data_IF_824881309487
#
_entry.id   IF_824881309487
#
_cell.length_a   1.000
_cell.length_b   1.000
_cell.length_c   1.000
_cell.angle_alpha   90.00
_cell.angle_beta   90.00
_cell.angle_gamma   90.00
#
_symmetry.space_group_name_H-M   'P 1'
#
loop_
_entity.id
_entity.type
_entity.pdbx_description
1 polymer ?
#
# COMPACT_ATOMS: atom_id res chain seq x y z
N UNK A 1 9.72 -74.43 -45.83
CA UNK A 1 9.87 -73.14 -46.78
C UNK A 1 9.07 -72.47 -45.89
N UNK A 2 8.79 -72.62 -44.92
CA UNK A 2 7.44 -71.51 -43.54
C UNK A 2 8.89 -71.33 -42.13
N UNK A 3 9.83 -71.95 -42.30
CA UNK A 3 10.65 -72.07 -40.62
C UNK A 3 12.17 -70.74 -41.34
N UNK A 4 12.05 -70.62 -42.34
CA UNK A 4 13.32 -69.15 -42.97
C UNK A 4 12.22 -68.24 -42.82
N UNK A 5 11.58 -68.04 -42.88
CA UNK A 5 10.23 -66.76 -43.06
C UNK A 5 9.98 -66.27 -41.33
N UNK A 6 10.11 -67.39 -40.45
CA UNK A 6 9.74 -66.69 -38.79
C UNK A 6 11.46 -66.52 -38.85
N UNK A 7 12.17 -66.60 -38.73
CA UNK A 7 13.88 -65.51 -38.02
C UNK A 7 13.58 -65.05 -38.73
N UNK A 8 13.30 -64.83 -39.92
CA UNK A 8 13.34 -63.15 -40.88
C UNK A 8 12.64 -61.75 -40.52
N UNK A 9 11.44 -63.11 -39.62
CA UNK A 9 10.34 -61.58 -39.08
C UNK A 9 10.69 -61.48 -37.60
N UNK A 10 11.32 -62.42 -36.52
CA UNK A 10 11.94 -62.54 -34.99
C UNK A 10 13.27 -61.15 -35.16
N UNK A 11 14.16 -61.46 -36.49
CA UNK A 11 15.11 -60.51 -36.11
C UNK A 11 14.68 -58.97 -36.56
N UNK A 12 13.47 -58.85 -37.19
CA UNK A 12 13.09 -57.29 -37.58
C UNK A 12 12.14 -57.06 -36.39
N UNK A 13 11.64 -57.49 -35.77
CA UNK A 13 11.27 -57.76 -34.29
C UNK A 13 11.91 -57.02 -33.50
N UNK A 14 12.94 -57.57 -33.11
CA UNK A 14 14.17 -57.36 -32.40
C UNK A 14 14.75 -55.95 -32.53
N UNK A 15 15.21 -55.88 -34.19
CA UNK A 15 15.70 -54.85 -34.57
C UNK A 15 13.73 -53.52 -34.00
N UNK A 16 13.43 -53.53 -34.24
CA UNK A 16 12.54 -52.54 -34.03
C UNK A 16 11.91 -52.25 -32.81
N UNK A 17 11.99 -53.07 -31.84
CA UNK A 17 11.60 -53.34 -30.67
C UNK A 17 12.90 -52.42 -29.61
N UNK A 18 14.36 -53.29 -30.27
CA UNK A 18 15.49 -52.50 -29.86
C UNK A 18 15.30 -50.89 -29.80
N UNK A 19 15.06 -50.63 -31.27
CA UNK A 19 15.44 -48.99 -31.52
C UNK A 19 14.46 -48.06 -30.84
N UNK A 20 13.25 -48.74 -30.56
CA UNK A 20 11.92 -47.89 -29.60
C UNK A 20 12.48 -48.16 -28.19
N UNK A 21 13.16 -49.09 -27.83
CA UNK A 21 13.61 -49.10 -26.20
C UNK A 21 14.37 -47.95 -26.05
N UNK A 22 15.61 -48.21 -27.37
CA UNK A 22 16.82 -47.01 -27.31
C UNK A 22 16.01 -45.17 -27.32
N UNK A 23 15.10 -45.18 -28.01
CA UNK A 23 14.90 -44.16 -28.17
C UNK A 23 13.88 -43.54 -26.70
N UNK A 24 13.25 -44.37 -26.09
CA UNK A 24 12.74 -44.05 -24.98
C UNK A 24 13.75 -43.72 -23.97
N UNK A 25 14.49 -44.69 -23.73
CA UNK A 25 15.95 -44.30 -22.93
C UNK A 25 16.55 -42.91 -23.34
N UNK A 26 16.89 -42.39 -24.37
CA UNK A 26 17.72 -41.37 -24.42
C UNK A 26 16.58 -39.85 -23.79
N UNK A 27 15.08 -40.68 -24.55
CA UNK A 27 14.26 -39.65 -23.66
C UNK A 27 13.93 -39.28 -22.22
N UNK A 28 13.67 -40.46 -21.80
CA UNK A 28 13.69 -40.46 -20.50
C UNK A 28 15.03 -39.69 -19.72
N UNK A 29 16.41 -40.02 -20.24
CA UNK A 29 17.31 -39.48 -19.75
C UNK A 29 17.63 -37.77 -19.87
N UNK A 30 17.04 -37.52 -21.03
CA UNK A 30 16.63 -35.56 -21.15
C UNK A 30 15.76 -35.19 -20.43
N UNK A 31 14.22 -35.94 -20.34
CA UNK A 31 13.88 -35.66 -18.72
C UNK A 31 13.86 -35.27 -18.11
N UNK A 32 14.71 -36.37 -17.22
CA UNK A 32 15.49 -36.56 -16.13
C UNK A 32 16.54 -34.92 -15.97
N UNK A 33 17.49 -34.75 -16.55
CA UNK A 33 18.02 -33.97 -16.59
C UNK A 33 17.47 -32.84 -16.72
N UNK A 34 16.54 -32.40 -17.64
CA UNK A 34 15.23 -31.54 -17.09
C UNK A 34 14.71 -30.98 -15.88
N UNK A 35 14.51 -31.71 -15.62
CA UNK A 35 13.89 -31.96 -14.20
C UNK A 35 14.44 -31.77 -13.17
N UNK A 36 16.18 -32.31 -12.92
CA UNK A 36 17.09 -31.90 -11.97
C UNK A 36 17.28 -30.42 -12.14
N UNK A 37 17.73 -30.08 -13.65
CA UNK A 37 17.84 -28.32 -14.00
C UNK A 37 16.61 -27.39 -12.76
N UNK A 38 15.61 -28.00 -13.20
CA UNK A 38 14.37 -27.22 -12.31
C UNK A 38 14.04 -27.54 -10.94
N UNK A 39 14.17 -28.62 -10.39
CA UNK A 39 14.92 -28.63 -8.81
C UNK A 39 15.66 -27.78 -8.47
N UNK A 40 17.26 -27.45 -9.12
CA UNK A 40 18.12 -26.87 -8.79
C UNK A 40 17.78 -25.23 -8.61
N UNK A 41 16.91 -25.01 -9.66
CA UNK A 41 16.79 -23.30 -9.85
C UNK A 41 15.60 -23.26 -8.50
N UNK A 42 14.93 -24.38 -8.37
CA UNK A 42 13.70 -24.03 -7.04
C UNK A 42 14.60 -24.14 -6.34
N UNK A 43 15.37 -25.13 -5.84
CA UNK A 43 16.51 -24.53 -4.15
C UNK A 43 17.03 -23.60 -4.48
N UNK A 44 17.70 -22.87 -5.78
CA UNK A 44 18.11 -21.78 -5.45
C UNK A 44 17.22 -20.46 -4.82
N UNK A 45 15.90 -20.97 -5.25
CA UNK A 45 14.93 -19.72 -5.32
C UNK A 45 14.48 -19.86 -3.17
N UNK A 46 14.49 -20.73 -3.42
CA UNK A 46 14.48 -21.25 -1.59
C UNK A 46 15.37 -20.85 -0.89
N UNK A 47 16.74 -20.84 -1.15
CA UNK A 47 17.51 -20.03 -0.27
C UNK A 47 17.97 -18.66 -0.76
N UNK A 48 17.16 -18.20 -1.77
CA UNK A 48 16.96 -16.62 -1.74
C UNK A 48 15.88 -15.95 -0.99
N UNK A 49 15.16 -16.94 -0.89
CA UNK A 49 13.53 -16.59 -0.17
C UNK A 49 14.07 -16.80 1.65
N UNK A 50 14.91 -17.58 1.67
CA UNK A 50 15.13 -17.82 3.04
C UNK A 50 16.24 -16.65 3.69
N UNK A 51 17.48 -16.26 2.69
CA UNK A 51 18.34 -15.24 2.80
C UNK A 51 17.48 -13.77 3.23
N UNK A 52 15.95 -13.52 2.15
CA UNK A 52 15.32 -12.36 2.90
C UNK A 52 14.91 -12.55 3.53
N UNK A 53 14.13 -13.51 4.03
CA UNK A 53 13.57 -13.43 5.52
C UNK A 53 14.34 -13.51 6.66
N UNK A 54 15.41 -13.62 6.57
CA UNK A 54 16.74 -13.83 7.44
C UNK A 54 17.02 -12.15 7.73
N UNK A 55 17.33 -11.49 6.37
CA UNK A 55 17.09 -9.92 6.07
C UNK A 55 16.19 -8.74 6.83
N UNK A 56 15.09 -9.77 6.79
CA UNK A 56 13.69 -8.95 7.46
C UNK A 56 13.85 -9.22 9.13
N UNK A 57 14.56 -10.31 9.75
CA UNK A 57 14.53 -10.48 11.05
C UNK A 57 15.77 -9.98 11.96
N UNK A 58 16.64 -9.80 10.61
CA UNK A 58 17.77 -8.22 11.56
C UNK A 58 17.35 -6.78 11.38
N UNK A 59 16.40 -6.67 11.38
CA UNK A 59 15.59 -5.16 11.08
C UNK A 59 14.80 -5.40 12.17
N UNK A 60 15.00 -4.36 12.92
CA UNK A 60 14.62 -4.69 14.48
C UNK A 60 13.02 -4.29 14.19
N UNK A 61 12.38 -5.64 13.71
CA UNK A 61 10.55 -5.90 13.67
C UNK A 61 10.47 -6.39 14.58
N UNK A 62 9.87 -6.75 15.65
CA UNK A 62 9.38 -7.27 17.19
C UNK A 62 10.64 -7.94 17.71
N UNK A 63 10.66 -8.04 19.01
CA UNK A 63 11.03 -9.33 20.15
C UNK A 63 10.91 -10.93 19.57
N UNK A 64 11.61 -11.18 19.55
CA UNK A 64 11.50 -12.87 19.21
C UNK A 64 10.42 -13.47 19.85
N UNK A 65 9.95 -13.64 21.15
CA UNK A 65 8.65 -13.68 21.88
C UNK A 65 7.14 -13.36 20.99
N UNK A 66 7.29 -11.74 20.65
CA UNK A 66 6.25 -11.66 19.72
C UNK A 66 6.09 -11.93 18.17
N UNK A 67 7.57 -12.21 17.75
CA UNK A 67 7.37 -12.73 16.05
C UNK A 67 6.86 -14.13 16.61
N UNK A 68 7.21 -15.24 17.24
CA UNK A 68 7.10 -16.36 17.87
C UNK A 68 5.31 -16.72 17.74
N UNK A 69 4.57 -15.60 18.64
CA UNK A 69 3.51 -16.01 19.05
C UNK A 69 2.46 -15.30 17.89
N UNK A 70 2.79 -14.59 16.85
CA UNK A 70 2.10 -13.79 15.68
C UNK A 70 2.76 -15.18 14.95
N UNK A 71 3.77 -16.04 14.44
CA UNK A 71 3.90 -16.98 13.49
C UNK A 71 2.99 -18.18 14.02
N UNK A 72 2.88 -18.67 15.03
CA UNK A 72 1.78 -19.54 15.42
C UNK A 72 0.02 -19.33 15.27
N UNK A 73 0.06 -17.91 15.22
CA UNK A 73 -1.43 -17.47 15.06
C UNK A 73 -1.70 -17.35 13.80
N UNK A 74 -0.39 -17.05 13.00
CA UNK A 74 -1.00 -17.13 11.37
C UNK A 74 -0.79 -19.00 10.62
N UNK A 75 -0.06 -19.61 11.51
CA UNK A 75 0.02 -21.26 10.88
C UNK A 75 -1.32 -21.24 11.68
N UNK A 76 -2.10 -20.94 12.64
CA UNK A 76 -3.38 -21.54 13.10
C UNK A 76 -4.41 -20.64 11.92
N UNK A 77 -4.08 -20.28 11.55
CA UNK A 77 -5.34 -19.77 10.30
C UNK A 77 -5.16 -20.08 8.91
N UNK A 78 -3.84 -20.39 8.78
CA UNK A 78 -3.68 -20.97 7.63
C UNK A 78 -3.97 -22.66 7.65
N UNK A 79 -4.31 -23.17 8.73
CA UNK A 79 -4.46 -24.39 9.14
C UNK A 79 -5.83 -25.25 8.77
N UNK A 80 -6.17 -25.28 7.43
CA UNK A 80 -7.30 -26.85 7.65
C UNK A 80 -6.43 -27.88 7.12
N UNK A 81 -5.84 -28.92 7.49
CA UNK A 81 -5.73 -30.32 7.73
C UNK A 81 -3.98 -30.49 6.41
N UNK A 82 -3.57 -31.40 7.11
CA UNK A 82 -2.06 -31.20 6.41
C UNK A 82 -2.16 -32.15 5.06
N UNK A 83 -2.39 -31.52 4.14
CA UNK A 83 -2.26 -31.61 2.44
C UNK A 83 -2.58 -31.06 1.61
N UNK A 84 -3.39 -30.17 1.67
CA UNK A 84 -3.60 -29.03 0.83
C UNK A 84 -2.57 -28.41 0.46
N UNK A 85 -2.73 -27.61 -0.84
CA UNK A 85 -1.83 -27.38 -1.82
C UNK A 85 -1.97 -26.14 -1.06
N UNK A 86 -1.04 -24.87 -0.67
CA UNK A 86 -1.67 -23.89 -0.14
C UNK A 86 -1.58 -22.89 -1.54
N UNK A 87 -3.32 -22.50 -1.94
CA UNK A 87 -3.46 -21.51 -3.31
C UNK A 87 -2.42 -20.04 -2.83
N UNK A 88 -1.72 -19.68 -3.62
CA UNK A 88 -0.84 -18.67 -3.73
C UNK A 88 -1.75 -17.21 -3.49
N UNK A 89 -2.91 -17.28 -3.79
CA UNK A 89 -3.94 -15.95 -3.82
C UNK A 89 -4.21 -16.25 -2.40
N UNK A 90 -4.54 -17.11 -1.93
CA UNK A 90 -5.17 -17.36 -0.19
C UNK A 90 -3.76 -16.84 0.44
N UNK A 91 -3.09 -17.32 0.13
CA UNK A 91 -1.84 -16.41 1.14
C UNK A 91 -1.32 -14.97 0.86
N UNK A 92 -1.69 -14.60 -0.72
CA UNK A 92 -1.86 -13.41 -0.78
C UNK A 92 -3.10 -12.57 0.42
N UNK A 93 -4.05 -12.77 -0.08
CA UNK A 93 -4.99 -12.21 0.77
C UNK A 93 -4.76 -12.29 2.03
N UNK A 94 -4.27 -13.14 2.84
CA UNK A 94 -3.86 -13.55 4.14
C UNK A 94 -3.07 -12.58 4.63
N UNK A 95 -2.02 -12.61 4.00
CA UNK A 95 -0.75 -11.39 4.02
C UNK A 95 -1.02 -10.25 4.07
N UNK A 96 -2.08 -9.63 3.25
CA UNK A 96 -2.89 -8.23 2.75
C UNK A 96 -3.38 -7.85 4.00
N UNK A 97 -4.21 -8.89 4.45
CA UNK A 97 -5.35 -9.02 5.68
C UNK A 97 -4.57 -8.18 6.87
N UNK A 98 -3.24 -9.41 7.48
CA UNK A 98 -2.65 -9.22 8.65
C UNK A 98 -1.95 -8.02 8.62
N UNK A 99 -1.52 -7.62 7.25
CA UNK A 99 -0.59 -6.43 7.13
C UNK A 99 -1.38 -5.40 7.86
N UNK A 100 -2.29 -5.27 6.64
CA UNK A 100 -3.56 -4.25 6.91
C UNK A 100 -3.48 -4.26 8.64
N UNK A 101 -4.14 -4.92 9.22
CA UNK A 101 -4.84 -5.27 10.54
C UNK A 101 -3.11 -4.72 11.51
N UNK A 102 -2.47 -5.15 11.36
CA UNK A 102 -1.14 -4.98 12.53
C UNK A 102 -0.55 -3.08 11.42
N UNK A 103 -0.69 -2.77 11.13
CA UNK A 103 -0.69 -0.94 10.59
C UNK A 103 -1.64 -0.15 10.50
N UNK A 104 -3.07 -1.29 10.77
CA UNK A 104 -3.92 -0.08 11.51
C UNK A 104 -3.49 -0.08 13.03
N UNK A 105 -3.39 -0.89 13.66
CA UNK A 105 -3.00 -1.10 14.71
C UNK A 105 -2.07 -0.16 15.44
N UNK A 106 -0.64 0.23 14.62
CA UNK A 106 0.34 0.66 14.78
C UNK A 106 0.08 2.09 13.52
N UNK A 107 -0.96 2.52 13.89
CA UNK A 107 -1.04 4.08 12.66
C UNK A 107 0.20 4.95 12.90
N UNK A 108 0.70 4.96 13.89
CA UNK A 108 2.29 5.43 13.52
C UNK A 108 2.84 4.80 12.37
N UNK A 109 2.33 5.45 11.48
CA UNK A 109 3.10 5.33 9.84
C UNK A 109 4.42 5.95 9.59
N UNK A 110 5.47 5.51 10.15
CA UNK A 110 6.40 6.03 10.46
C UNK A 110 7.48 7.11 10.99
N UNK A 111 5.72 7.81 11.33
CA UNK A 111 5.95 9.47 12.28
C UNK A 111 6.11 9.59 13.59
N UNK A 112 5.75 8.64 14.30
CA UNK A 112 5.38 8.33 15.49
C UNK A 112 4.32 9.21 16.50
N UNK A 113 3.77 9.65 15.28
CA UNK A 113 2.87 10.44 15.76
C UNK A 113 0.96 9.69 15.30
N UNK A 114 0.26 10.38 16.26
CA UNK A 114 -1.52 9.86 16.11
C UNK A 114 -2.04 10.42 15.10
N UNK A 115 -2.63 9.84 13.89
CA UNK A 115 -3.17 10.10 13.06
C UNK A 115 -5.14 10.27 13.14
N UNK A 116 -5.72 11.02 13.52
CA UNK A 116 -7.43 11.45 14.14
C UNK A 116 -7.97 11.45 12.95
N UNK A 117 -7.54 12.14 11.52
CA UNK A 117 -7.93 11.50 10.21
C UNK A 117 -8.38 10.70 9.61
N UNK A 118 -7.68 9.56 10.23
CA UNK A 118 -7.76 8.28 9.78
C UNK A 118 -9.46 7.84 9.51
N UNK A 119 -9.36 6.79 8.58
CA UNK A 119 -10.88 6.61 8.14
C UNK A 119 -11.08 5.57 9.23
N UNK A 120 -10.45 4.48 9.16
CA UNK A 120 -10.52 3.19 10.21
C UNK A 120 -10.89 3.97 11.50
N UNK A 121 -10.22 4.82 12.16
CA UNK A 121 -10.40 5.29 13.37
C UNK A 121 -11.58 6.24 13.57
N UNK A 122 -12.62 6.37 12.59
CA UNK A 122 -13.91 7.10 12.49
C UNK A 122 -13.44 8.60 11.94
N UNK A 123 -12.23 8.80 11.18
CA UNK A 123 -12.11 10.24 10.52
C UNK A 123 -13.34 9.70 9.26
N UNK A 124 -14.05 10.89 8.60
CA UNK A 124 -14.36 10.94 7.25
C UNK A 124 -14.72 12.29 6.65
N UNK A 125 -14.62 11.85 5.07
CA UNK A 125 -14.46 13.30 4.59
C UNK A 125 -16.03 13.81 4.60
N UNK A 126 -16.66 15.38 4.99
CA UNK A 126 -17.85 15.49 5.16
C UNK A 126 -18.04 16.37 3.79
N UNK A 127 -17.20 16.95 3.46
CA UNK A 127 -17.25 17.74 1.70
C UNK A 127 -15.84 18.08 0.87
N UNK A 128 -16.01 17.97 -0.31
CA UNK A 128 -15.21 18.19 -0.86
C UNK A 128 -15.49 19.15 -2.33
N UNK A 129 -14.44 19.45 -3.16
CA UNK A 129 -14.45 20.07 -4.53
C UNK A 129 -14.95 18.77 -5.49
N UNK A 130 -15.64 18.96 -6.46
CA UNK A 130 -15.82 17.83 -7.57
C UNK A 130 -15.05 16.94 -7.78
N UNK A 131 -14.83 15.83 -7.89
CA UNK A 131 -13.90 14.55 -7.95
C UNK A 131 -14.04 14.32 -9.29
N UNK A 132 -12.73 13.90 -9.64
CA UNK A 132 -12.09 13.85 -11.26
C UNK A 132 -12.79 12.59 -11.44
N UNK A 133 -13.93 12.52 -12.21
CA UNK A 133 -14.11 11.04 -12.82
C UNK A 133 -13.37 11.03 -14.33
N UNK A 134 -12.80 9.99 -14.21
CA UNK A 134 -12.12 9.61 -15.75
C UNK A 134 -13.47 9.57 -16.94
N UNK A 135 -13.42 10.14 -17.92
CA UNK A 135 -14.19 10.48 -19.05
C UNK A 135 -13.41 9.14 -19.79
N UNK A 136 -14.08 8.27 -19.67
CA UNK A 136 -13.48 6.92 -20.71
C UNK A 136 -15.06 6.42 -21.52
N UNK A 137 -14.23 6.47 -22.77
CA UNK A 137 -15.05 6.25 -24.18
C UNK A 137 -15.16 4.66 -23.99
N UNK A 138 -15.96 4.06 -25.04
CA UNK A 138 -16.13 2.51 -25.34
C UNK A 138 -16.95 2.10 -24.30
N UNK A 139 -17.64 1.56 -24.65
CA UNK A 139 -19.48 0.37 -23.92
C UNK A 139 -18.56 -0.77 -23.67
N UNK A 140 -17.29 -1.55 -24.08
CA UNK A 140 -17.17 -2.72 -23.62
C UNK A 140 -15.69 -2.54 -22.63
N UNK A 141 -15.44 -1.80 -22.10
CA UNK A 141 -15.07 -1.44 -20.88
C UNK A 141 -15.77 -1.75 -19.37
N UNK A 142 -17.15 -1.22 -19.94
CA UNK A 142 -17.72 -1.06 -18.31
C UNK A 142 -18.18 -2.27 -17.34
N UNK A 143 -17.74 -3.44 -17.71
CA UNK A 143 -17.41 -4.53 -16.95
C UNK A 143 -16.80 -4.75 -15.93
N UNK A 144 -15.31 -4.17 -16.16
CA UNK A 144 -14.06 -4.11 -14.70
C UNK A 144 -14.33 -2.30 -14.68
N UNK A 145 -15.29 -1.97 -14.70
CA UNK A 145 -15.28 -0.06 -14.62
C UNK A 145 -14.61 -0.40 -12.93
N UNK A 146 -13.64 0.00 -12.75
CA UNK A 146 -13.12 0.80 -11.51
C UNK A 146 -13.79 1.94 -10.75
N UNK A 147 -13.83 1.88 -9.14
CA UNK A 147 -14.89 2.79 -8.83
C UNK A 147 -14.85 3.99 -8.79
N UNK A 148 -16.43 4.52 -8.46
CA UNK A 148 -16.80 5.88 -8.32
C UNK A 148 -15.41 6.35 -6.92
N UNK A 149 -14.84 8.23 -7.98
CA UNK A 149 -14.36 8.35 -6.65
C UNK A 149 -14.62 8.69 -5.65
N UNK A 150 -14.13 8.27 -4.88
CA UNK A 150 -13.80 7.99 -2.94
C UNK A 150 -13.34 8.76 -2.78
N UNK A 151 -13.84 9.92 -2.29
CA UNK A 151 -12.82 10.49 -0.67
C UNK A 151 -12.11 10.12 -0.19
N UNK A 152 -12.76 9.21 1.03
CA UNK A 152 -12.41 8.21 1.62
C UNK A 152 -10.84 7.95 1.79
N UNK A 153 -10.59 7.56 0.50
CA UNK A 153 -9.07 7.08 0.04
C UNK A 153 -7.86 7.86 0.62
N UNK A 154 -8.36 9.07 0.73
CA UNK A 154 -6.88 9.97 1.17
C UNK A 154 -7.11 10.02 2.87
N UNK A 155 -7.56 9.13 3.49
CA UNK A 155 -7.41 9.18 4.96
C UNK A 155 -7.60 7.74 5.46
N UNK A 156 -7.20 6.92 3.95
CA UNK A 156 -7.29 5.37 4.35
C UNK A 156 -5.24 5.40 4.08
N UNK A 157 -4.66 4.04 4.24
CA UNK A 157 -3.32 3.81 4.09
C UNK A 157 -3.62 3.54 2.58
N UNK A 158 -2.86 4.26 1.72
CA UNK A 158 -2.34 3.80 0.86
C UNK A 158 -0.89 3.78 0.47
N UNK A 159 -0.17 2.94 0.69
CA UNK A 159 1.48 2.85 0.51
C UNK A 159 1.89 3.59 -0.64
N UNK A 160 1.16 4.65 -1.12
CA UNK A 160 1.98 5.19 -2.27
C UNK A 160 1.64 4.61 -3.68
N UNK A 161 0.65 4.01 -3.68
CA UNK A 161 0.24 2.81 -4.69
C UNK A 161 -0.49 3.69 -5.77
N UNK A 162 0.10 3.99 -6.96
CA UNK A 162 -0.70 4.74 -8.35
C UNK A 162 -1.80 4.17 -8.61
N UNK A 163 -2.89 5.56 -8.39
CA UNK A 163 -4.38 5.92 -8.77
C UNK A 163 -5.14 5.49 -7.32
N UNK A 164 -4.71 5.03 -6.32
CA UNK A 164 -5.37 5.14 -5.09
C UNK A 164 -5.50 6.19 -4.20
N UNK A 165 -4.99 7.35 -4.98
CA UNK A 165 -5.39 8.94 -4.56
C UNK A 165 -6.62 9.47 -4.90
N UNK A 166 -7.16 10.55 -4.00
CA UNK A 166 -8.58 11.22 -3.85
C UNK A 166 -8.01 12.44 -5.25
N UNK A 167 -8.72 11.98 -6.70
CA UNK A 167 -8.79 13.27 -7.57
C UNK A 167 -9.29 13.81 -7.86
N UNK A 168 -9.17 14.98 -7.83
CA UNK A 168 -10.15 16.62 -7.69
C UNK A 168 -9.71 17.23 -9.20
N UNK A 169 -10.90 17.47 -9.92
CA UNK A 169 -11.19 18.36 -11.02
C UNK A 169 -10.27 20.02 -10.77
N UNK A 170 -9.39 20.18 -11.73
CA UNK A 170 -8.58 21.34 -11.80
C UNK A 170 -7.29 21.40 -10.58
N UNK A 171 -6.70 22.59 -10.44
CA UNK A 171 -5.47 22.94 -9.71
C UNK A 171 -5.75 23.34 -8.97
N UNK A 172 -7.16 23.68 -8.15
CA UNK A 172 -7.51 24.28 -7.20
C UNK A 172 -9.03 23.84 -6.30
N UNK A 173 -9.29 23.35 -4.87
CA UNK A 173 -10.16 23.05 -4.61
C UNK A 173 -9.88 22.79 -2.61
N UNK A 174 -10.88 21.99 -2.21
CA UNK A 174 -10.83 21.80 -1.01
C UNK A 174 -11.77 20.46 -0.49
N UNK A 175 -10.88 19.99 0.57
CA UNK A 175 -11.53 18.77 1.28
C UNK A 175 -11.82 19.21 2.90
N UNK A 176 -13.33 19.33 3.12
CA UNK A 176 -13.22 18.88 4.64
C UNK A 176 -13.69 17.66 5.70
N UNK A 177 -12.62 17.44 6.51
CA UNK A 177 -12.78 15.91 7.22
C UNK A 177 -13.30 16.58 8.72
N UNK A 178 -14.09 15.59 8.72
CA UNK A 178 -14.35 15.35 10.48
C UNK A 178 -13.50 14.58 11.55
N UNK A 179 -12.59 14.58 11.97
CA UNK A 179 -11.79 13.92 12.66
C UNK A 179 -12.50 12.86 13.38
N UNK A 180 -12.16 11.82 14.01
CA UNK A 180 -12.46 11.12 15.21
C UNK A 180 -12.97 11.84 16.33
N UNK A 181 -12.28 12.74 16.68
CA UNK A 181 -12.75 13.29 18.09
C UNK A 181 -12.00 14.71 18.11
N UNK A 182 -12.49 15.56 19.36
CA UNK A 182 -11.75 16.58 19.38
C UNK A 182 -10.81 16.49 19.84
N UNK A 183 -9.55 17.49 19.41
CA UNK A 183 -8.54 17.22 19.24
C UNK A 183 -7.46 19.37 19.69
N UNK A 184 -6.28 18.97 20.45
CA UNK A 184 -5.32 20.26 20.07
C UNK A 184 -4.58 20.37 18.84
N UNK A 185 -5.00 20.51 18.15
CA UNK A 185 -3.88 20.00 16.67
C UNK A 185 -2.50 20.53 16.71
N UNK A 186 -1.86 19.80 16.56
CA UNK A 186 0.13 20.43 16.77
C UNK A 186 0.51 20.20 15.09
N UNK A 187 0.15 19.01 14.71
CA UNK A 187 0.61 19.42 13.26
C UNK A 187 0.04 18.53 12.20
N UNK A 188 0.10 18.41 10.55
CA UNK A 188 -0.36 18.15 9.76
C UNK A 188 0.49 17.12 8.87
N UNK A 189 0.28 16.16 8.12
CA UNK A 189 0.96 15.34 7.23
C UNK A 189 0.28 15.06 5.52
N UNK A 190 0.50 15.95 4.63
CA UNK A 190 0.71 15.83 3.41
C UNK A 190 1.22 14.46 2.81
N UNK A 191 0.85 13.72 2.13
CA UNK A 191 1.39 12.80 1.40
C UNK A 191 1.39 12.97 -0.12
N UNK A 192 2.51 12.37 -0.71
CA UNK A 192 2.28 11.59 -2.34
C UNK A 192 2.97 11.04 -2.56
N UNK A 193 2.56 9.98 -4.15
CA UNK A 193 3.93 9.11 -4.27
C UNK A 193 5.09 9.62 -4.19
N UNK A 194 6.12 8.64 -4.21
CA UNK A 194 7.27 8.66 -3.88
C UNK A 194 8.69 9.36 -5.19
N UNK A 195 9.46 9.80 -5.25
CA UNK A 195 10.00 9.90 -5.91
C UNK A 195 10.77 8.50 -6.23
N UNK A 196 11.00 7.84 -7.63
CA UNK A 196 11.25 6.77 -8.22
C UNK A 196 12.84 6.82 -8.08
N UNK A 197 13.35 7.64 -7.99
CA UNK A 197 15.01 7.90 -7.03
C UNK A 197 14.88 7.33 -5.58
N UNK A 198 14.20 7.66 -4.80
CA UNK A 198 14.13 6.80 -3.37
C UNK A 198 13.87 5.24 -3.15
N UNK A 199 13.22 4.59 -4.01
CA UNK A 199 12.96 3.50 -4.50
C UNK A 199 14.28 2.91 -4.89
N UNK A 200 15.16 3.73 -5.70
CA UNK A 200 16.39 3.57 -6.57
C UNK A 200 17.65 3.42 -5.46
N UNK A 201 17.45 4.16 -4.65
CA UNK A 201 18.42 4.37 -3.27
C UNK A 201 18.72 3.49 -2.37
N UNK A 202 17.84 2.07 -2.52
CA UNK A 202 18.12 1.12 -1.88
C UNK A 202 18.60 -0.10 -2.80
N UNK A 203 17.86 0.06 -4.21
CA UNK A 203 18.74 -0.99 -5.00
C UNK A 203 20.32 0.02 -5.51
N UNK A 204 20.71 0.96 -5.24
CA UNK A 204 21.86 1.99 -5.92
C UNK A 204 23.07 1.59 -5.37
N UNK A 205 23.44 0.41 -4.73
CA UNK A 205 24.15 -0.81 -3.87
C UNK A 205 24.54 -1.48 -5.01
N UNK A 206 23.70 -1.29 -5.94
CA UNK A 206 24.19 -2.84 -7.25
C UNK A 206 24.44 -1.64 -8.31
N UNK A 207 25.41 -1.60 -8.93
CA UNK A 207 25.41 -0.82 -9.91
C UNK A 207 25.14 -1.08 -11.52
N UNK A 208 24.49 -2.41 -11.39
CA UNK A 208 24.12 -3.61 -12.85
C UNK A 208 22.71 -3.07 -12.67
N UNK A 209 22.15 -3.34 -11.18
CA UNK A 209 20.04 -3.18 -11.58
C UNK A 209 19.91 -1.91 -12.12
N UNK A 210 21.02 -0.27 -11.53
CA UNK A 210 20.58 0.79 -12.58
C UNK A 210 20.48 0.60 -13.70
N UNK A 211 21.24 -0.14 -14.74
CA UNK A 211 21.13 -0.37 -16.59
C UNK A 211 19.86 -1.18 -16.75
N UNK A 212 19.36 -1.91 -15.52
CA UNK A 212 18.13 -2.62 -16.09
C UNK A 212 17.01 -1.90 -15.95
N UNK A 213 17.32 -0.90 -14.70
CA UNK A 213 16.29 0.14 -14.26
C UNK A 213 16.00 1.49 -15.30
N UNK A 214 17.19 1.80 -15.51
CA UNK A 214 17.19 3.26 -16.41
C UNK A 214 16.23 2.96 -17.71
N UNK A 215 15.96 1.65 -17.74
CA UNK A 215 14.60 1.41 -19.06
C UNK A 215 13.63 1.16 -18.69
N UNK A 216 13.20 1.43 -17.57
CA UNK A 216 11.52 2.09 -16.65
C UNK A 216 11.22 3.02 -16.61
N UNK A 217 12.45 4.04 -17.47
CA UNK A 217 11.56 5.46 -17.28
C UNK A 217 10.43 6.11 -17.97
N UNK A 218 9.62 5.14 -18.17
CA UNK A 218 8.49 5.17 -18.69
C UNK A 218 7.08 5.25 -18.08
N UNK A 219 7.38 4.78 -17.12
CA UNK A 219 6.64 4.65 -15.66
C UNK A 219 6.34 5.78 -14.89
N UNK A 220 6.60 6.72 -15.63
CA UNK A 220 6.53 8.50 -15.03
C UNK A 220 4.82 8.33 -14.26
N UNK A 221 5.03 8.59 -13.03
CA UNK A 221 4.18 8.46 -12.11
C UNK A 221 3.95 10.22 -12.04
N UNK A 222 3.10 10.49 -12.65
CA UNK A 222 2.79 12.04 -12.37
C UNK A 222 2.43 13.03 -11.57
N UNK A 223 3.89 13.33 -10.93
CA UNK A 223 3.72 13.72 -9.81
C UNK A 223 3.08 15.51 -9.89
N UNK A 224 3.21 16.40 -11.61
CA UNK A 224 2.42 17.24 -11.57
C UNK A 224 0.93 17.34 -10.54
N UNK A 225 0.37 16.53 -10.63
CA UNK A 225 -0.99 16.02 -10.02
C UNK A 225 -1.00 16.55 -8.31
N UNK A 226 0.56 16.52 -7.61
CA UNK A 226 0.33 16.94 -6.38
C UNK A 226 -0.05 18.71 -6.06
N UNK A 227 -0.71 18.53 -4.84
CA UNK A 227 -0.92 20.23 -4.43
C UNK A 227 -0.10 20.66 -3.98
N UNK A 228 0.03 21.85 -4.19
CA UNK A 228 1.36 22.46 -3.79
C UNK A 228 1.28 23.91 -2.99
N UNK A 229 0.50 25.09 -2.98
CA UNK A 229 0.24 25.73 -2.20
C UNK A 229 -0.89 25.44 -1.79
N UNK A 230 -1.11 24.87 -0.30
CA UNK A 230 -2.29 24.51 0.79
C UNK A 230 -1.93 25.88 2.00
N UNK A 231 -3.17 25.84 2.66
CA UNK A 231 -3.84 26.01 3.60
C UNK A 231 -4.87 25.52 4.22
N UNK A 232 -4.08 25.03 5.89
CA UNK A 232 -5.16 24.16 6.93
C UNK A 232 -5.67 25.30 7.46
N UNK A 233 -7.33 25.02 7.50
CA UNK A 233 -7.92 25.72 8.87
C UNK A 233 -8.69 24.83 9.62
N UNK A 234 -9.21 25.06 10.66
CA UNK A 234 -9.86 23.96 11.73
C UNK A 234 -10.94 24.93 12.61
N UNK A 235 -11.92 24.09 13.02
CA UNK A 235 -12.70 24.49 13.78
C UNK A 235 -13.62 23.72 15.08
N UNK A 236 -14.27 23.73 15.98
CA UNK A 236 -14.86 22.80 16.16
C UNK A 236 -16.34 23.31 15.98
N UNK A 237 -17.22 22.16 15.87
CA UNK A 237 -18.60 21.83 15.36
C UNK A 237 -19.33 21.25 16.34
N UNK A 238 -20.05 21.72 17.24
CA UNK A 238 -20.90 21.09 18.25
C UNK A 238 -22.31 20.00 17.76
N UNK A 239 -22.34 18.74 18.18
CA UNK A 239 -23.13 18.35 17.28
C UNK A 239 -24.56 18.60 17.92
N UNK A 240 -25.73 18.00 16.86
CA UNK A 240 -27.12 18.47 17.60
C UNK A 240 -27.50 18.14 18.84
N UNK A 241 -27.07 18.53 20.28
CA UNK A 241 -28.09 18.21 21.35
C UNK A 241 -26.95 18.93 22.47
N UNK A 242 -25.65 19.51 21.65
CA UNK A 242 -24.98 20.29 23.41
C UNK A 242 -25.90 21.96 23.57
N UNK A 243 -25.78 22.35 24.48
CA UNK A 243 -26.15 23.68 24.83
C UNK A 243 -25.86 24.89 23.76
N UNK A 244 -26.10 25.51 22.93
CA UNK A 244 -25.68 26.20 22.04
C UNK A 244 -24.83 27.70 22.60
N UNK A 245 -23.88 27.47 22.97
CA UNK A 245 -22.42 28.21 23.08
C UNK A 245 -22.49 29.31 21.55
N UNK A 246 -22.64 30.72 22.15
CA UNK A 246 -22.80 31.83 21.06
C UNK A 246 -21.88 32.43 20.15
N UNK A 247 -20.78 31.40 20.47
CA UNK A 247 -19.60 31.49 19.28
C UNK A 247 -19.73 30.94 18.23
N UNK A 248 -19.92 31.70 16.98
CA UNK A 248 -19.89 31.14 15.98
C UNK A 248 -18.71 29.96 15.72
N UNK A 249 -18.57 29.23 15.09
CA UNK A 249 -17.43 28.33 15.40
C UNK A 249 -16.17 29.27 14.50
N UNK A 250 -15.55 29.78 15.42
CA UNK A 250 -14.11 30.85 14.45
C UNK A 250 -13.13 29.99 14.18
N UNK A 251 -13.44 29.60 12.48
CA UNK A 251 -12.56 28.96 11.75
C UNK A 251 -10.83 29.80 11.76
N UNK A 252 -9.99 28.90 12.54
CA UNK A 252 -8.80 29.11 12.69
C UNK A 252 -7.98 28.12 11.55
N UNK A 253 -6.67 29.30 11.51
CA UNK A 253 -5.67 28.76 10.43
C UNK A 253 -5.03 28.15 10.80
N UNK A 254 -4.69 26.88 10.54
CA UNK A 254 -3.93 26.24 11.27
C UNK A 254 -2.19 25.87 10.01
N UNK A 255 -2.36 25.83 9.80
CA UNK A 255 -0.97 25.69 8.29
C UNK A 255 -1.22 26.53 7.26
N UNK A 256 0.02 27.12 6.70
CA UNK A 256 0.17 27.35 5.36
C UNK A 256 1.42 27.41 4.91
N UNK A 257 1.22 26.14 3.89
CA UNK A 257 2.96 25.54 3.11
C UNK A 257 2.69 25.24 1.61
N UNK A 258 4.04 24.68 1.35
CA UNK A 258 4.34 24.61 -0.14
C UNK A 258 4.82 23.48 0.03
N UNK A 259 3.86 22.18 -0.66
CA UNK A 259 4.06 20.73 -0.49
C UNK A 259 5.31 20.68 -1.65
N UNK A 260 6.39 20.56 -1.57
CA UNK A 260 7.45 20.38 -2.39
C UNK A 260 8.69 18.84 -2.92
N UNK A 261 7.85 19.21 -4.44
CA UNK A 261 8.44 17.62 -4.92
C UNK A 261 10.25 17.30 -5.09
N UNK A 262 10.86 18.10 -4.49
CA UNK A 262 12.17 17.55 -4.09
C UNK A 262 12.45 16.97 -2.88
N UNK A 263 11.54 17.39 -1.49
CA UNK A 263 11.62 17.29 -0.27
C UNK A 263 11.11 15.01 -0.54
N UNK A 264 11.33 14.31 0.90
CA UNK A 264 10.13 13.43 0.90
C UNK A 264 9.16 13.70 0.56
N UNK A 265 8.25 12.47 -0.33
CA UNK A 265 7.03 12.45 -0.14
C UNK A 265 6.01 12.24 1.11
N UNK A 266 6.58 12.01 1.86
CA UNK A 266 5.72 12.79 3.19
C UNK A 266 6.71 13.66 3.86
N UNK A 267 5.51 14.67 3.85
CA UNK A 267 5.78 16.04 4.40
C UNK A 267 5.01 16.69 5.77
N UNK A 268 5.46 16.88 6.69
CA UNK A 268 4.76 16.75 7.79
C UNK A 268 5.05 18.51 8.12
N UNK A 269 3.97 19.16 8.51
CA UNK A 269 3.77 20.88 8.70
C UNK A 269 3.27 21.34 9.91
N UNK A 270 3.90 21.53 10.69
CA UNK A 270 3.90 22.27 12.31
C UNK A 270 2.39 23.37 12.27
N UNK A 271 2.03 23.32 13.09
CA UNK A 271 0.39 24.29 13.37
C UNK A 271 0.61 25.45 14.02
N UNK A 272 0.50 26.78 13.14
CA UNK A 272 0.98 28.04 13.98
C UNK A 272 -0.06 28.75 14.48
N UNK A 273 -0.42 28.17 14.48
CA UNK A 273 -1.85 29.39 15.31
C UNK A 273 -2.32 28.20 17.30
N UNK A 274 -1.24 28.98 18.19
CA UNK A 274 -1.55 28.00 19.49
C UNK A 274 -3.03 28.63 20.61
N UNK A 275 -3.82 29.74 19.65
CA UNK A 275 -5.05 29.62 19.81
C UNK A 275 -6.20 29.11 19.45
N UNK A 276 -5.91 28.28 18.23
CA UNK A 276 -7.01 27.24 17.33
C UNK A 276 -8.01 26.75 18.68
N UNK A 277 -7.60 26.19 19.86
CA UNK A 277 -8.35 25.26 20.85
C UNK A 277 -8.36 24.28 20.76
N UNK A 278 -9.43 23.29 20.81
CA UNK A 278 -9.87 22.26 20.60
C UNK A 278 -10.85 21.98 19.13
N UNK A 279 -10.43 21.18 18.19
CA UNK A 279 -10.76 20.90 16.95
C UNK A 279 -11.34 19.92 16.84
N UNK A 280 -12.48 19.95 15.94
CA UNK A 280 -12.74 18.34 15.61
C UNK A 280 -12.95 18.25 14.20
N UNK A 281 -13.33 19.82 12.96
CA UNK A 281 -13.33 19.85 12.18
C UNK A 281 -12.36 20.17 11.07
N UNK A 282 -11.55 19.53 10.30
CA UNK A 282 -10.17 20.22 9.42
C UNK A 282 -10.62 20.95 7.96
N UNK A 283 -10.30 21.64 7.53
CA UNK A 283 -10.45 21.91 6.15
C UNK A 283 -9.12 22.13 5.45
N UNK A 284 -8.69 21.58 4.61
CA UNK A 284 -7.40 21.89 3.71
C UNK A 284 -7.94 22.50 2.44
N UNK A 285 -7.67 23.37 2.19
CA UNK A 285 -7.69 24.31 1.02
C UNK A 285 -6.36 24.07 -0.10
N UNK A 286 -6.17 23.87 -1.03
CA UNK A 286 -5.25 23.97 -2.28
C UNK A 286 -5.39 25.13 -3.06
N UNK A 287 -4.55 26.12 -3.77
CA UNK A 287 -5.03 26.90 -4.67
C UNK A 287 -4.17 26.73 -5.59
N UNK A 288 -3.15 25.53 -6.06
CA UNK A 288 -2.37 25.50 -6.96
C UNK A 288 -2.27 24.35 -7.34
N UNK A 289 -1.61 23.33 -7.93
CA UNK A 289 -0.82 22.14 -8.05
C UNK A 289 0.52 21.83 -8.61
N UNK A 290 1.35 21.06 -9.12
CA UNK A 290 2.38 21.32 -9.92
C UNK A 290 3.02 21.05 -11.22
N UNK A 291 1.77 21.10 -12.10
CA UNK A 291 1.51 21.81 -13.43
C UNK A 291 0.20 20.87 -14.07
N UNK A 292 -0.67 19.58 -13.19
CA UNK A 292 -1.69 19.38 -14.06
C UNK A 292 -2.94 20.26 -13.81
N UNK A 293 -2.88 20.58 -15.41
CA UNK A 293 -4.55 21.57 -15.82
C UNK A 293 -5.75 20.67 -15.44
N UNK A 294 -5.47 19.11 -15.40
CA UNK A 294 -7.11 18.29 -15.62
C UNK A 294 -7.33 18.19 -14.19
N UNK A 295 -6.50 17.79 -13.17
CA UNK A 295 -6.60 17.12 -11.40
C UNK A 295 -5.46 17.42 -10.70
N UNK A 296 -5.94 17.52 -9.83
CA UNK A 296 -4.92 17.04 -8.49
C UNK A 296 -5.23 15.82 -7.46
N UNK A 297 -4.10 15.49 -6.67
CA UNK A 297 -4.39 14.22 -6.38
C UNK A 297 -3.83 13.98 -4.96
N UNK A 298 -4.16 13.83 -3.73
CA UNK A 298 -4.34 14.04 -2.67
C UNK A 298 -3.58 12.00 -2.57
N UNK A 299 -3.10 11.69 -1.49
CA UNK A 299 -2.98 10.56 -1.76
C UNK A 299 -3.08 9.97 -0.52
N UNK A 300 -2.65 10.57 0.42
CA UNK A 300 -2.67 10.83 1.92
C UNK A 300 -2.83 12.21 2.62
N UNK A 301 -3.74 12.57 3.79
CA UNK A 301 -4.02 13.48 4.75
C UNK A 301 -4.06 12.75 5.74
N UNK A 302 -3.26 13.65 7.02
CA UNK A 302 -3.18 13.15 8.31
C UNK A 302 -3.20 14.64 9.20
N UNK A 303 -3.80 14.32 10.45
CA UNK A 303 -3.69 15.39 11.26
C UNK A 303 -3.67 14.86 13.06
N UNK A 304 -2.35 15.21 13.46
CA UNK A 304 -1.78 15.12 14.41
C UNK A 304 -2.47 15.84 15.60
N UNK A 305 -2.32 15.79 17.00
CA UNK A 305 -2.40 16.63 17.97
C UNK A 305 -2.72 15.53 19.18
N UNK A 306 -3.12 16.15 20.51
CA UNK A 306 -3.23 15.87 21.38
C UNK A 306 -4.74 15.75 21.71
N UNK A 307 -5.40 14.70 22.70
CA UNK A 307 -6.87 15.18 23.23
C UNK A 307 -6.41 15.98 24.47
N UNK A 308 -8.29 16.59 24.66
CA UNK A 308 -7.96 17.50 25.31
C UNK A 308 -7.95 17.11 26.92
N UNK A 309 -7.25 17.19 27.85
CA UNK A 309 -7.10 16.64 29.27
C UNK A 309 -8.16 17.68 29.74
N UNK A 310 -9.45 16.69 30.41
CA UNK A 310 -10.22 17.07 31.22
C UNK A 310 -9.95 17.02 32.30
N UNK A 311 -10.16 17.72 33.08
CA UNK A 311 -9.80 18.00 34.75
C UNK A 311 -10.76 16.72 35.77
N UNK A 312 -10.85 15.42 35.47
CA UNK A 312 -11.77 14.36 35.84
C UNK A 312 -11.29 13.36 35.99
N UNK A 313 -10.37 12.93 35.35
CA UNK A 313 -10.24 11.44 35.59
C UNK A 313 -8.55 10.66 36.12
N UNK A 314 -8.99 11.38 37.49
CA UNK A 314 -7.58 10.92 38.18
C UNK A 314 -8.67 9.37 38.38
N UNK A 315 -8.39 8.64 38.06
CA UNK A 315 -8.42 6.95 37.77
C UNK A 315 -7.50 6.44 38.25
N UNK A 316 -7.61 5.62 40.04
CA UNK A 316 -6.70 4.68 40.43
C UNK A 316 -6.39 4.00 39.77
N UNK A 317 -4.79 4.05 40.06
CA UNK A 317 -4.24 2.53 39.98
C UNK A 317 -3.31 2.41 40.92
N UNK A 318 -4.24 2.11 42.11
CA UNK A 318 -3.21 1.00 42.86
C UNK A 318 -3.57 -0.31 43.36
#
# INVERSE_FOLDING_TARGET
>A
MIQVQLEAVDRKIDGEVGAARGGLLALLEEKRLALEAQLARLDARADELGDALDGLKRMEFLRKDEFDRFWDEVKGSLGTGPGSEVDLDQVRALAREIAMREIEKHAADGIGRVDYAVASGGGRVVRHSEAYVPKRGNIITGWFAGDKADPEKMLQPSFGEPGQCFAMQGSNGFVEIKLKTGIIPEAVTLEHVSKWEDILGLLATYAWILTLVHGMQDVAYDRSTAPKDCRVSGWYEETSGEAQSSHAAKMAVLAEFTYDLKKNNVQTFDVVAPDAGVINMIRLDFTSNHGSSLLTCIYRFRVHGREPVYPGTIGSHA
#
